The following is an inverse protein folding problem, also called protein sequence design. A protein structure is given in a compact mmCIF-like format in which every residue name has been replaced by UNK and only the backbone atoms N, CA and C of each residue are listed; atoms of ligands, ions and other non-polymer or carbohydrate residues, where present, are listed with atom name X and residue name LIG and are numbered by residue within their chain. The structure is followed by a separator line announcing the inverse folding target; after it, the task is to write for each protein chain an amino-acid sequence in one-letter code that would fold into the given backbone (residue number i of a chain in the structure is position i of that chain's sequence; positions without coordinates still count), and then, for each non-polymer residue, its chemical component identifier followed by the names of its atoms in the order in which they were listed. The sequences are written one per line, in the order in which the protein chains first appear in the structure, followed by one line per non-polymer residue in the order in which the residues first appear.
data_IF_222393356186
#
_entry.id   IF_222393356186
#
_cell.length_a   1.000
_cell.length_b   1.000
_cell.length_c   1.000
_cell.angle_alpha   90.00
_cell.angle_beta   90.00
_cell.angle_gamma   90.00
#
_symmetry.space_group_name_H-M   'P 1'
#
loop_
_entity.id
_entity.type
_entity.pdbx_description
1 polymer ?
#
# COMPACT_ATOMS: atom_id res chain seq x y z
N UNK A 1 -11.32 -9.53 -1.64
CA UNK A 1 -11.12 -7.99 -0.95
C UNK A 1 -9.87 -8.19 -0.39
N UNK A 2 -9.17 -9.10 -0.35
CA UNK A 2 -8.27 -8.97 1.15
C UNK A 2 -6.57 -8.40 0.20
N UNK A 3 -6.21 -8.82 -0.69
CA UNK A 3 -5.12 -8.37 -1.51
C UNK A 3 -4.39 -6.63 -0.82
N UNK A 4 -5.30 -5.74 -1.15
CA UNK A 4 -5.02 -4.63 -1.25
C UNK A 4 -4.64 -3.91 0.30
N UNK A 5 -5.25 -4.65 1.06
CA UNK A 5 -4.87 -4.85 2.70
C UNK A 5 -3.37 -5.26 2.90
N UNK A 6 -3.64 -6.42 2.85
CA UNK A 6 -2.01 -7.17 2.74
C UNK A 6 -1.25 -5.88 1.96
N UNK A 7 -0.73 -6.39 0.62
CA UNK A 7 0.20 -4.97 0.05
C UNK A 7 0.32 -3.75 0.84
N UNK A 8 -0.67 -3.63 1.23
CA UNK A 8 -0.53 -2.02 2.36
C UNK A 8 0.22 -2.46 3.41
N UNK A 9 -0.18 -3.16 4.26
CA UNK A 9 0.35 -3.83 5.20
C UNK A 9 2.13 -4.62 5.04
N UNK A 10 1.94 -5.09 3.70
CA UNK A 10 3.95 -4.86 2.96
C UNK A 10 4.72 -4.30 2.96
N UNK A 11 3.90 -3.14 2.54
CA UNK A 11 4.30 -1.27 2.01
C UNK A 11 4.63 -0.55 3.27
N UNK A 12 4.20 -0.82 4.21
CA UNK A 12 4.53 -0.14 5.46
C UNK A 12 5.51 -0.99 6.37
N UNK A 13 5.61 -2.16 5.92
CA UNK A 13 6.13 -2.99 6.91
C UNK A 13 7.98 -2.70 6.09
N UNK A 14 8.08 -2.78 4.84
CA UNK A 14 8.84 -2.11 4.10
C UNK A 14 9.36 -1.00 4.25
N UNK A 15 8.61 -0.14 4.46
CA UNK A 15 9.06 1.35 4.99
C UNK A 15 10.02 1.66 5.98
N UNK A 16 9.33 0.97 6.93
CA UNK A 16 9.82 0.82 8.46
C UNK A 16 11.25 0.00 8.76
N UNK A 17 11.25 -0.62 7.38
CA UNK A 17 12.32 -1.73 7.68
C UNK A 17 13.49 -1.09 7.22
N UNK A 18 13.27 0.14 5.74
CA UNK A 18 14.44 0.94 5.21
C UNK A 18 14.60 1.46 6.29
N UNK A 19 13.42 2.43 6.79
CA UNK A 19 14.23 3.44 7.86
C UNK A 19 14.96 3.55 9.11
N UNK A 20 14.48 2.10 9.47
CA UNK A 20 15.19 1.70 10.87
C UNK A 20 13.67 1.98 11.68
N UNK A 21 12.53 2.30 11.70
CA UNK A 21 11.52 2.91 12.28
C UNK A 21 10.78 1.14 12.89
N UNK A 22 10.05 1.54 13.94
CA UNK A 22 9.10 0.68 14.49
C UNK A 22 8.23 1.31 14.31
N UNK A 23 7.16 0.07 13.49
CA UNK A 23 5.72 0.70 13.34
C UNK A 23 5.15 1.25 14.31
N UNK A 24 5.47 0.59 15.42
CA UNK A 24 4.89 0.99 16.90
C UNK A 24 5.31 2.36 17.70
N UNK A 25 6.63 2.89 16.56
CA UNK A 25 6.92 4.57 16.84
C UNK A 25 6.43 5.39 15.82
N UNK A 26 5.55 5.07 14.81
CA UNK A 26 4.92 5.73 14.22
C UNK A 26 3.59 6.68 14.32
N UNK A 27 3.14 7.85 14.26
CA UNK A 27 2.30 8.50 15.11
C UNK A 27 1.28 8.04 13.88
N UNK A 28 0.28 7.85 14.65
CA UNK A 28 -1.03 6.95 13.93
C UNK A 28 -1.36 7.79 12.42
N UNK A 29 -1.39 9.00 12.19
CA UNK A 29 -1.38 9.89 11.38
C UNK A 29 -0.72 9.61 10.31
N UNK A 30 0.63 9.33 10.59
CA UNK A 30 1.35 9.09 9.56
C UNK A 30 1.53 7.88 8.79
N UNK A 31 1.12 6.82 9.63
CA UNK A 31 0.83 5.16 9.23
C UNK A 31 -1.03 5.32 8.20
N UNK A 32 -1.27 6.56 8.80
CA UNK A 32 -2.77 6.27 8.23
C UNK A 32 -2.58 6.73 6.50
N UNK A 33 -1.97 7.87 6.65
CA UNK A 33 -1.25 8.70 5.21
C UNK A 33 -0.45 7.46 4.49
N UNK A 34 0.38 6.40 4.86
CA UNK A 34 1.12 5.34 4.42
C UNK A 34 0.09 4.86 3.73
N UNK A 35 -0.64 4.28 4.68
CA UNK A 35 -2.01 3.35 4.13
C UNK A 35 -2.61 3.98 2.46
N UNK A 36 -3.07 5.20 3.00
CA UNK A 36 -4.18 5.91 1.92
C UNK A 36 -3.08 5.93 0.55
N UNK A 37 -2.08 6.18 0.33
CA UNK A 37 -0.77 6.15 -0.64
C UNK A 37 -1.07 4.65 -0.99
N UNK A 38 -0.78 3.40 -0.16
CA UNK A 38 -0.57 2.22 -0.55
C UNK A 38 -1.94 1.80 -1.40
N UNK A 39 -3.62 2.52 -0.80
CA UNK A 39 -4.45 1.76 -1.43
C UNK A 39 -4.86 2.46 -2.78
N UNK A 40 -4.29 3.67 -2.73
CA UNK A 40 -4.44 4.61 -3.85
C UNK A 40 -3.55 3.96 -5.12
N UNK A 41 -2.28 3.83 -4.57
CA UNK A 41 -1.25 2.42 -5.86
C UNK A 41 -2.03 1.29 -5.96
N UNK A 42 -2.57 0.66 -5.29
CA UNK A 42 -3.17 -0.94 -5.44
C UNK A 42 -4.44 -0.25 -6.59
N UNK A 43 -5.24 0.61 -6.19
CA UNK A 43 -6.27 0.79 -7.06
C UNK A 43 -5.90 0.89 -8.40
N UNK A 44 -4.81 1.98 -8.67
CA UNK A 44 -4.73 2.45 -9.69
C UNK A 44 -4.03 1.17 -10.75
N UNK A 45 -3.38 0.58 -10.16
CA UNK A 45 -2.67 -1.12 -10.78
C UNK A 45 -4.16 -1.97 -10.71
N UNK A 46 -4.59 -2.08 -10.00
CA UNK A 46 -5.92 -3.12 -10.40
C UNK A 46 -6.76 -1.96 -11.71
N UNK A 47 -6.60 -1.32 -11.57
CA UNK A 47 -7.50 -0.64 -13.08
C UNK A 47 -6.82 -0.73 -13.96
N UNK A 48 -5.12 -0.30 -14.35
CA UNK A 48 -4.51 -0.86 -15.73
C UNK A 48 -4.54 -1.96 -15.80
N UNK A 49 -4.64 -2.73 -14.65
CA UNK A 49 -4.77 -4.63 -14.89
C UNK A 49 -6.13 -5.01 -15.68
N UNK A 50 -7.29 -3.99 -15.12
CA UNK A 50 -8.61 -4.27 -15.97
C UNK A 50 -8.51 -3.92 -17.60
N UNK A 51 -7.96 -2.48 -17.81
CA UNK A 51 -7.54 -2.12 -18.91
C UNK A 51 -6.23 -3.08 -20.19
N UNK A 52 -5.74 -3.47 -19.59
CA UNK A 52 -5.03 -4.42 -20.16
C UNK A 52 -5.31 -5.70 -20.74
N UNK A 53 -6.11 -6.11 -19.87
CA UNK A 53 -7.02 -7.36 -19.92
C UNK A 53 -8.25 -6.90 -20.68
N UNK A 54 -9.06 -5.60 -21.18
CA UNK A 54 -9.78 -5.22 -22.24
C UNK A 54 -8.88 -4.96 -23.65
N UNK A 55 -8.31 -5.06 -23.59
CA UNK A 55 -7.30 -4.35 -24.91
C UNK A 55 -6.35 -5.44 -25.63
N UNK A 56 -6.83 -6.65 -24.67
CA UNK A 56 -5.88 -8.60 -25.21
C UNK A 56 -7.23 -9.05 -25.74
#
# INVERSE_FOLDING_TARGET
MNNAFAAAAEALALFCRLRQLDATELPACEVDVLLDLAFEEAAQQAAARREARRLG
#
